data_IF_291617975010
#
_entry.id   IF_291617975010
#
_cell.length_a   1.000
_cell.length_b   1.000
_cell.length_c   1.000
_cell.angle_alpha   90.00
_cell.angle_beta   90.00
_cell.angle_gamma   90.00
#
_symmetry.space_group_name_H-M   'P 1'
#
loop_
_entity.id
_entity.type
_entity.pdbx_description
1 polymer ?
#
# COMPACT_ATOMS: atom_id res chain seq x y z
N UNK A 1 -15.87 22.63 -27.48
CA UNK A 1 -14.75 22.96 -26.68
C UNK A 1 -14.46 21.67 -25.87
N UNK A 2 -13.25 21.36 -26.67
CA UNK A 2 -12.58 20.13 -26.04
C UNK A 2 -12.19 20.48 -24.87
N UNK A 3 -12.91 19.61 -23.90
CA UNK A 3 -12.43 19.78 -22.33
C UNK A 3 -11.01 18.98 -21.92
N UNK A 4 -10.01 19.66 -22.06
CA UNK A 4 -9.24 19.01 -21.50
C UNK A 4 -8.97 18.44 -20.60
N UNK A 5 -9.03 17.19 -20.64
CA UNK A 5 -9.24 15.90 -18.73
C UNK A 5 -7.99 16.08 -18.21
N UNK A 6 -7.91 16.92 -17.52
CA UNK A 6 -6.16 16.95 -17.28
C UNK A 6 -6.23 15.56 -16.51
N UNK A 7 -4.72 15.16 -16.85
CA UNK A 7 -4.39 13.58 -16.60
C UNK A 7 -4.48 13.13 -14.97
N UNK A 8 -5.32 12.25 -15.12
CA UNK A 8 -6.12 11.90 -13.24
C UNK A 8 -4.56 10.84 -12.97
N UNK A 9 -3.56 11.77 -13.09
CA UNK A 9 -3.07 10.79 -11.70
C UNK A 9 -2.65 11.06 -10.53
N UNK A 10 -3.10 9.98 -9.71
CA UNK A 10 -2.44 10.16 -8.17
C UNK A 10 -2.07 9.62 -7.32
N UNK A 11 -0.74 9.97 -7.00
CA UNK A 11 -0.05 9.53 -5.48
C UNK A 11 -0.83 9.06 -4.77
N UNK A 12 -0.54 7.39 -4.37
CA UNK A 12 -1.64 7.23 -3.53
C UNK A 12 -0.21 6.44 -2.24
N UNK A 13 0.60 7.06 -1.76
CA UNK A 13 1.28 6.82 -1.07
C UNK A 13 0.83 6.54 0.41
N UNK A 14 0.89 7.70 0.43
CA UNK A 14 0.29 7.98 2.08
C UNK A 14 -1.02 6.87 2.45
N UNK A 15 -2.05 7.10 1.61
CA UNK A 15 -3.16 5.63 1.60
C UNK A 15 -2.26 4.60 2.14
N UNK A 16 -1.29 4.12 1.22
CA UNK A 16 -1.19 2.79 1.45
C UNK A 16 -0.20 2.41 2.93
N UNK A 17 0.17 3.57 3.02
CA UNK A 17 1.07 3.60 4.57
C UNK A 17 0.00 3.28 5.46
N UNK A 18 -1.30 4.17 5.30
CA UNK A 18 -2.30 3.89 6.34
C UNK A 18 -2.84 2.60 6.28
N UNK A 19 -2.83 2.31 4.74
CA UNK A 19 -3.69 0.89 4.73
C UNK A 19 -2.75 0.03 5.43
N UNK A 20 -1.71 -0.11 5.03
CA UNK A 20 -0.61 -1.19 5.60
C UNK A 20 -0.59 -0.97 7.17
N UNK A 21 -0.43 -0.11 7.59
CA UNK A 21 -0.25 0.41 9.31
C UNK A 21 -1.82 -0.16 9.81
N UNK A 22 -2.79 -0.09 9.08
CA UNK A 22 -4.22 -1.21 9.63
C UNK A 22 -4.26 -2.14 9.21
N UNK A 23 -4.13 -3.19 8.34
CA UNK A 23 -4.50 -4.10 8.31
C UNK A 23 -2.78 -5.57 7.86
N UNK A 24 -1.72 -5.16 8.11
CA UNK A 24 -0.73 -5.89 8.66
C UNK A 24 -0.92 -6.27 9.68
N UNK A 25 -1.06 -5.54 10.66
CA UNK A 25 -1.20 -5.35 12.01
C UNK A 25 -2.19 -6.15 12.76
N UNK A 26 -2.96 -6.48 11.70
CA UNK A 26 -4.22 -7.46 12.42
C UNK A 26 -3.64 -9.10 12.15
N UNK A 27 -2.64 -9.46 11.25
CA UNK A 27 -2.01 -10.33 11.29
C UNK A 27 -1.26 -10.90 11.91
N UNK A 28 -1.58 -12.42 12.40
CA UNK A 28 -1.16 -12.98 13.56
C UNK A 28 -1.06 -14.95 13.32
N UNK A 29 -0.66 -15.46 14.03
CA UNK A 29 -0.06 -16.13 13.67
C UNK A 29 0.27 -17.48 14.98
N UNK A 30 -0.55 -18.49 15.15
CA UNK A 30 -0.12 -19.25 16.20
C UNK A 30 -0.02 -21.13 16.01
N UNK A 31 0.92 -21.48 16.28
CA UNK A 31 1.25 -23.09 16.19
C UNK A 31 2.57 -23.41 16.99
N UNK A 32 1.38 -24.64 17.48
CA UNK A 32 2.53 -25.71 18.64
C UNK A 32 2.96 -24.39 19.85
N UNK A 33 2.50 -23.84 20.29
CA UNK A 33 2.77 -23.04 21.73
C UNK A 33 3.88 -21.65 21.25
N UNK A 34 3.88 -21.25 19.68
CA UNK A 34 4.83 -20.27 19.38
C UNK A 34 3.63 -19.20 18.79
N UNK A 35 3.60 -18.12 19.08
CA UNK A 35 2.47 -17.60 18.34
C UNK A 35 4.12 -16.06 18.31
N UNK A 36 3.24 -15.59 16.65
CA UNK A 36 4.11 -14.78 15.89
C UNK A 36 2.94 -13.51 15.20
N UNK A 37 3.29 -12.20 16.02
CA UNK A 37 2.26 -11.01 15.61
C UNK A 37 3.13 -9.95 14.71
N UNK A 38 2.54 -9.46 13.76
CA UNK A 38 3.11 -8.07 12.96
C UNK A 38 2.50 -6.49 13.96
N UNK A 39 4.12 -6.55 14.78
CA UNK A 39 3.93 -5.63 16.01
C UNK A 39 3.56 -3.88 15.23
N UNK A 40 4.61 -3.60 14.18
CA UNK A 40 4.53 -2.14 13.27
C UNK A 40 4.96 -2.47 11.78
N UNK A 41 4.77 -1.71 11.44
CA UNK A 41 5.12 -1.46 10.07
C UNK A 41 6.26 -0.32 10.47
N UNK A 42 7.55 -0.59 10.15
CA UNK A 42 8.73 0.23 10.29
C UNK A 42 8.68 1.25 9.46
N UNK A 43 8.56 0.51 7.67
CA UNK A 43 8.84 1.96 6.89
C UNK A 43 7.67 0.64 5.42
N UNK A 44 7.74 2.02 4.58
CA UNK A 44 6.63 1.58 2.93
C UNK A 44 7.78 2.75 2.18
N UNK A 45 8.24 2.02 1.52
CA UNK A 45 9.80 3.27 1.01
C UNK A 45 9.14 2.45 -0.57
N UNK A 46 8.99 3.28 -1.64
CA UNK A 46 8.60 3.05 -3.01
C UNK A 46 7.57 3.88 -3.46
N UNK A 47 7.24 3.49 -4.93
CA UNK A 47 6.05 4.31 -5.95
C UNK A 47 4.76 3.80 -5.79
N UNK A 48 3.77 4.14 -5.27
CA UNK A 48 2.72 3.44 -5.71
C UNK A 48 1.51 5.10 -6.47
N UNK A 49 1.31 4.44 -7.86
CA UNK A 49 0.52 5.45 -8.32
C UNK A 49 -0.47 4.56 -9.04
N UNK A 50 -1.64 5.89 -8.78
CA UNK A 50 -3.07 5.28 -9.77
C UNK A 50 -2.86 6.40 -10.91
N UNK A 51 -3.50 6.23 -12.29
CA UNK A 51 -3.54 6.43 -13.69
C UNK A 51 -4.48 6.40 -13.82
N UNK A 52 -5.05 6.85 -14.90
CA UNK A 52 -6.64 6.95 -16.11
C UNK A 52 -5.67 7.03 -16.85
N UNK A 53 -5.37 5.81 -17.91
CA UNK A 53 -5.18 6.00 -19.20
C UNK A 53 -5.89 5.13 -20.35
N UNK A 54 -6.33 6.61 -21.70
CA UNK A 54 -7.13 5.44 -22.73
C UNK A 54 -8.40 4.74 -22.04
N UNK A 55 -8.93 5.57 -20.99
CA UNK A 55 -10.05 5.55 -20.69
C UNK A 55 -10.22 3.99 -19.25
N UNK A 56 -9.02 3.64 -19.41
CA UNK A 56 -8.92 2.51 -18.26
C UNK A 56 -8.17 3.14 -17.20
N UNK A 57 -8.12 2.75 -15.57
CA UNK A 57 -7.55 2.50 -14.36
C UNK A 57 -6.23 1.73 -14.36
N UNK A 58 -5.23 2.45 -14.26
CA UNK A 58 -4.07 1.35 -14.51
C UNK A 58 -3.40 1.78 -12.78
N UNK A 59 -2.83 0.72 -12.22
CA UNK A 59 -2.32 1.17 -10.95
C UNK A 59 -0.61 0.59 -11.71
N UNK A 60 0.20 1.12 -11.20
CA UNK A 60 1.84 0.98 -11.14
C UNK A 60 2.40 0.97 -9.23
N UNK A 61 2.77 0.15 -8.76
CA UNK A 61 3.58 0.23 -7.57
C UNK A 61 4.41 -0.64 -7.65
N UNK A 62 5.74 -0.20 -7.25
CA UNK A 62 6.76 -0.68 -6.81
C UNK A 62 7.21 -0.45 -5.21
N UNK A 63 7.00 -1.33 -4.43
CA UNK A 63 7.30 -0.80 -3.15
C UNK A 63 8.00 -2.42 -1.82
N UNK A 64 8.77 -1.53 -0.85
CA UNK A 64 9.48 -2.34 -0.08
C UNK A 64 8.81 -1.90 1.27
N UNK A 65 8.48 -3.01 1.87
CA UNK A 65 7.77 -3.07 3.04
C UNK A 65 8.75 -3.85 4.10
N UNK A 66 9.19 -2.70 5.36
CA UNK A 66 10.07 -2.96 6.62
C UNK A 66 8.60 -3.31 8.05
N UNK A 67 8.60 -4.58 8.61
CA UNK A 67 8.03 -5.38 9.35
C UNK A 67 8.73 -5.72 10.76
N UNK A 68 8.13 -5.26 11.94
CA UNK A 68 8.57 -6.19 12.85
C UNK A 68 7.63 -6.85 13.53
N UNK A 69 7.92 -7.96 14.21
CA UNK A 69 7.00 -8.57 14.16
C UNK A 69 7.70 -9.62 15.83
N UNK A 70 6.95 -10.28 16.70
CA UNK A 70 7.02 -10.43 17.62
C UNK A 70 6.19 -12.09 18.12
#
# INVERSE_FOLDING_TARGET
MVLHNPKVNKDAREWTKDYFSNTLTTIEAEENSVSAKITKVLSVDGDVDVNQRKGKVVTIFDVQVKLEYT
#
